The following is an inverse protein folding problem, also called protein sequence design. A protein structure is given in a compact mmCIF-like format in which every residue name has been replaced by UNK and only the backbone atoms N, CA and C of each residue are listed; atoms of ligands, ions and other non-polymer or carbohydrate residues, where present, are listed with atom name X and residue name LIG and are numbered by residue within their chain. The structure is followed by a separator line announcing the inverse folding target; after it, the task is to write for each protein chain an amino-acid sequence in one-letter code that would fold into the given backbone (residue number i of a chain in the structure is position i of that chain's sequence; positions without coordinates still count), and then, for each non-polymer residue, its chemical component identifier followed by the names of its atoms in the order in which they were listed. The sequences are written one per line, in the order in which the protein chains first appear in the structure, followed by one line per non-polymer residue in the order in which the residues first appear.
data_IF_508102355452
#
_entry.id   IF_508102355452
#
_cell.length_a   1.000
_cell.length_b   1.000
_cell.length_c   1.000
_cell.angle_alpha   90.00
_cell.angle_beta   90.00
_cell.angle_gamma   90.00
#
_symmetry.space_group_name_H-M   'P 1'
#
loop_
_entity.id
_entity.type
_entity.pdbx_description
1 polymer ?
#
# COMPACT_ATOMS: atom_id res chain seq x y z
N UNK A 1 17.68 -17.43 -46.74
CA UNK A 1 16.72 -17.54 -45.71
C UNK A 1 17.00 -18.05 -44.24
N UNK A 2 17.54 -17.32 -43.61
CA UNK A 2 17.64 -17.54 -42.53
C UNK A 2 18.58 -16.21 -40.96
N UNK A 3 18.64 -15.18 -41.68
CA UNK A 3 18.31 -13.81 -40.80
C UNK A 3 17.29 -13.07 -40.44
N UNK A 4 16.00 -13.93 -41.38
CA UNK A 4 14.72 -12.78 -40.67
C UNK A 4 14.07 -13.75 -39.22
N UNK A 5 14.44 -14.57 -39.14
CA UNK A 5 13.89 -15.75 -38.21
C UNK A 5 14.73 -15.33 -36.81
N UNK A 6 15.85 -14.99 -36.66
CA UNK A 6 16.41 -14.30 -35.13
C UNK A 6 16.12 -12.86 -34.77
N UNK A 7 15.23 -12.18 -35.36
CA UNK A 7 15.54 -10.85 -35.14
C UNK A 7 14.05 -10.60 -34.29
N UNK A 8 12.98 -11.59 -34.49
CA UNK A 8 11.71 -11.68 -34.08
C UNK A 8 12.00 -12.32 -32.56
N UNK A 9 13.14 -13.10 -32.10
CA UNK A 9 13.04 -14.03 -30.47
C UNK A 9 14.14 -12.77 -30.36
N UNK A 10 14.49 -11.57 -30.52
CA UNK A 10 14.84 -10.48 -29.58
C UNK A 10 14.08 -9.66 -29.17
N UNK A 11 13.28 -9.39 -29.64
CA UNK A 11 11.92 -8.40 -29.52
C UNK A 11 11.07 -9.04 -28.22
N UNK A 12 10.90 -10.06 -28.08
CA UNK A 12 10.07 -11.19 -27.28
C UNK A 12 10.23 -10.92 -25.85
N UNK A 13 11.60 -10.80 -25.48
CA UNK A 13 11.88 -10.82 -24.33
C UNK A 13 12.58 -9.74 -23.05
N UNK A 14 12.17 -8.63 -23.76
CA UNK A 14 12.31 -7.09 -22.96
C UNK A 14 11.06 -6.58 -22.27
N UNK A 15 10.04 -7.43 -21.92
CA UNK A 15 9.04 -6.84 -20.74
C UNK A 15 8.87 -7.57 -20.04
N UNK A 16 9.20 -8.66 -19.10
CA UNK A 16 8.87 -9.83 -18.10
C UNK A 16 10.09 -9.11 -16.92
N UNK A 17 10.05 -8.02 -15.97
CA UNK A 17 9.85 -8.63 -15.02
C UNK A 17 9.04 -9.26 -14.55
N UNK A 18 8.98 -10.16 -14.51
CA UNK A 18 8.48 -11.53 -13.88
C UNK A 18 9.32 -11.34 -12.28
N UNK A 19 8.37 -10.59 -11.51
CA UNK A 19 9.59 -11.22 -10.04
C UNK A 19 8.98 -12.57 -9.88
N UNK A 20 9.54 -13.26 -9.68
CA UNK A 20 9.64 -14.96 -9.61
C UNK A 20 9.28 -14.81 -8.23
N UNK A 21 7.96 -14.69 -7.62
CA UNK A 21 7.18 -15.53 -6.44
C UNK A 21 7.62 -16.75 -6.79
N UNK A 22 9.10 -17.04 -5.90
CA UNK A 22 9.02 -18.19 -5.47
C UNK A 22 8.29 -19.00 -4.82
N UNK A 23 7.56 -19.81 -5.15
CA UNK A 23 6.39 -20.64 -5.21
C UNK A 23 6.21 -21.16 -3.55
N UNK A 24 6.94 -21.11 -2.79
CA UNK A 24 6.48 -21.19 -1.37
C UNK A 24 7.86 -20.75 -0.52
N UNK A 25 7.92 -19.51 -0.15
CA UNK A 25 8.78 -18.95 0.05
C UNK A 25 8.22 -17.62 1.53
N UNK A 26 7.52 -19.10 2.76
CA UNK A 26 6.63 -18.74 3.71
C UNK A 26 8.07 -17.17 4.61
N UNK A 27 8.78 -17.41 4.40
CA UNK A 27 9.52 -16.22 4.93
C UNK A 27 9.94 -14.83 4.22
N UNK A 28 9.21 -14.94 3.15
CA UNK A 28 9.20 -13.60 2.16
C UNK A 28 7.77 -13.06 1.78
N UNK A 29 6.73 -13.98 1.55
CA UNK A 29 5.77 -14.02 1.69
C UNK A 29 4.73 -13.61 3.02
N UNK A 30 5.32 -14.50 4.03
CA UNK A 30 4.38 -14.22 5.48
C UNK A 30 4.10 -12.47 5.73
N UNK A 31 4.80 -11.48 5.41
CA UNK A 31 4.63 -10.41 5.71
C UNK A 31 3.50 -9.68 4.54
N UNK A 32 3.69 -10.18 3.58
CA UNK A 32 2.96 -9.42 2.24
C UNK A 32 1.43 -10.52 2.58
N UNK A 33 1.23 -11.25 2.88
CA UNK A 33 -0.12 -12.24 3.30
C UNK A 33 -0.45 -11.74 4.79
N UNK A 34 0.11 -11.46 5.03
CA UNK A 34 -0.50 -10.56 6.71
C UNK A 34 -1.23 -9.00 6.28
N UNK A 35 -0.62 -8.41 5.56
CA UNK A 35 -1.15 -7.63 5.05
C UNK A 35 -2.19 -7.76 4.15
N UNK A 36 -1.94 -8.68 3.59
CA UNK A 36 -3.30 -9.13 2.45
C UNK A 36 -4.58 -9.07 3.42
N UNK A 37 -4.44 -10.28 4.65
CA UNK A 37 -5.55 -10.55 5.46
C UNK A 37 -6.15 -9.41 5.55
N UNK A 38 -4.73 -8.01 6.14
CA UNK A 38 -5.54 -7.11 7.17
C UNK A 38 -6.34 -6.43 6.08
N UNK A 39 -5.80 -6.14 5.02
CA UNK A 39 -6.19 -5.08 4.02
C UNK A 39 -8.05 -6.08 3.61
N UNK A 40 -8.02 -7.17 3.04
CA UNK A 40 -9.05 -7.58 3.34
C UNK A 40 -10.24 -7.39 4.13
N UNK A 41 -9.49 -7.58 5.28
CA UNK A 41 -10.82 -7.41 6.69
C UNK A 41 -10.67 -5.90 6.62
N UNK A 42 -10.22 -4.97 6.09
CA UNK A 42 -10.65 -4.00 6.64
C UNK A 42 -11.57 -3.59 5.31
N UNK A 43 -11.61 -4.35 4.18
CA UNK A 43 -12.29 -4.02 2.57
C UNK A 43 -13.53 -4.57 3.19
N UNK A 44 -13.94 -5.98 3.92
CA UNK A 44 -14.96 -6.53 3.85
C UNK A 44 -15.67 -5.41 4.77
N UNK A 45 -15.28 -5.20 5.90
CA UNK A 45 -15.67 -3.91 6.85
C UNK A 45 -16.41 -2.67 6.19
N UNK A 46 -15.47 -2.15 5.21
CA UNK A 46 -15.86 -0.77 4.77
C UNK A 46 -16.87 -0.89 3.53
N UNK A 47 -16.19 -2.43 2.71
CA UNK A 47 -17.68 -2.24 1.55
C UNK A 47 -18.58 -2.90 1.92
N UNK A 48 -18.74 -3.29 3.11
CA UNK A 48 -20.09 -4.11 3.52
C UNK A 48 -21.30 -3.93 3.05
N UNK A 49 -21.73 -2.40 2.87
CA UNK A 49 -23.18 -1.87 2.03
C UNK A 49 -22.72 -2.02 0.33
N UNK A 50 -21.79 -2.18 0.30
CA UNK A 50 -21.63 -1.94 -1.55
C UNK A 50 -20.13 -2.10 -1.94
N UNK A 51 -19.79 -3.51 -2.47
CA UNK A 51 -18.24 -4.06 -3.08
C UNK A 51 -17.61 -3.59 -3.92
N UNK A 52 -18.95 -2.52 -4.61
CA UNK A 52 -18.63 -1.95 -5.69
C UNK A 52 -17.47 -0.64 -6.06
N UNK A 53 -17.38 -0.28 -4.57
CA UNK A 53 -16.75 0.72 -4.33
C UNK A 53 -15.23 0.70 -3.63
N UNK A 54 -14.93 -0.78 -3.45
CA UNK A 54 -13.06 -1.28 -2.95
C UNK A 54 -12.66 -0.09 -3.23
N UNK A 55 -12.44 0.44 -4.95
CA UNK A 55 -11.69 0.71 -4.79
C UNK A 55 -10.95 2.17 -4.43
N UNK A 56 -12.37 2.90 -4.11
CA UNK A 56 -12.53 4.11 -3.60
C UNK A 56 -12.25 4.51 -2.64
N UNK A 57 -12.10 3.04 -1.19
CA UNK A 57 -11.83 2.87 -0.10
C UNK A 57 -10.14 2.12 0.32
N UNK A 58 -9.52 1.95 -1.36
CA UNK A 58 -8.23 1.83 -0.88
C UNK A 58 -7.06 2.82 -0.59
N UNK A 59 -7.53 3.82 -1.22
CA UNK A 59 -6.49 4.94 -0.35
C UNK A 59 -6.17 5.20 0.87
N UNK A 60 -7.57 5.32 1.38
CA UNK A 60 -8.34 5.47 2.66
C UNK A 60 -7.40 4.35 3.82
N UNK A 61 -7.61 3.05 3.42
CA UNK A 61 -7.14 2.04 3.75
C UNK A 61 -5.71 1.77 4.26
N UNK A 62 -4.89 2.39 2.66
CA UNK A 62 -3.42 2.15 2.75
C UNK A 62 -2.84 3.26 3.49
N UNK A 63 -3.36 4.66 3.75
CA UNK A 63 -3.15 5.56 4.46
C UNK A 63 -2.94 5.07 5.96
N UNK A 64 -4.19 4.83 5.83
CA UNK A 64 -4.98 4.24 7.91
C UNK A 64 -3.80 3.04 7.97
N UNK A 65 -3.66 2.35 7.52
CA UNK A 65 -2.66 1.11 7.27
C UNK A 65 -1.08 1.32 7.79
N UNK A 66 -0.76 2.57 6.75
CA UNK A 66 1.01 2.74 6.98
C UNK A 66 0.63 4.02 7.97
N UNK A 67 -0.23 4.54 8.57
CA UNK A 67 -0.08 5.20 9.95
C UNK A 67 -0.43 4.71 11.25
N UNK A 68 -1.09 3.57 11.33
CA UNK A 68 -1.22 2.82 12.53
C UNK A 68 0.15 2.21 13.26
N UNK A 69 0.17 2.98 14.28
CA UNK A 69 1.40 2.15 15.04
C UNK A 69 1.43 0.84 15.16
N UNK A 70 2.96 0.17 14.84
CA UNK A 70 2.93 -2.00 14.73
C UNK A 70 3.20 -2.15 16.45
N UNK A 71 2.16 -3.14 16.89
CA UNK A 71 2.61 -3.48 18.32
C UNK A 71 4.56 -4.18 18.25
N UNK A 72 4.92 -4.76 17.43
CA UNK A 72 6.38 -4.80 17.41
C UNK A 72 7.56 -3.98 17.01
N UNK A 73 6.88 -3.01 16.67
CA UNK A 73 8.04 -1.73 16.62
C UNK A 73 7.63 -0.74 17.35
N UNK A 74 6.60 -0.58 17.93
CA UNK A 74 6.35 0.74 18.47
C UNK A 74 6.51 1.75 17.55
N UNK A 75 6.14 1.40 16.19
CA UNK A 75 6.33 2.73 14.99
C UNK A 75 5.44 2.37 14.20
N UNK A 76 4.80 3.60 13.58
CA UNK A 76 4.51 3.65 12.44
C UNK A 76 5.19 2.88 11.01
N UNK A 77 4.80 2.23 10.20
CA UNK A 77 5.29 2.03 8.96
C UNK A 77 5.98 3.01 8.02
N UNK A 78 4.90 3.68 8.10
CA UNK A 78 5.39 5.10 7.41
C UNK A 78 6.60 5.83 8.15
N UNK A 79 6.70 5.46 8.96
CA UNK A 79 7.98 6.40 9.96
C UNK A 79 9.12 5.55 9.59
N UNK A 80 9.03 3.93 9.83
CA UNK A 80 10.47 3.15 9.58
C UNK A 80 10.49 3.14 8.17
N UNK A 81 9.86 4.48 7.33
CA UNK A 81 10.14 3.85 5.74
C UNK A 81 10.33 4.78 5.34
N UNK A 82 10.00 6.19 6.15
CA UNK A 82 10.73 7.51 5.64
C UNK A 82 10.88 8.48 6.25
N UNK A 83 10.92 8.14 7.95
CA UNK A 83 12.00 8.91 9.03
C UNK A 83 10.95 10.03 9.66
N UNK A 84 9.61 9.86 9.10
CA UNK A 84 8.98 11.13 9.34
C UNK A 84 7.37 10.43 9.25
N UNK A 85 6.60 11.28 9.97
CA UNK A 85 5.17 11.27 10.01
C UNK A 85 4.68 11.68 8.57
N UNK A 86 3.22 10.91 8.32
CA UNK A 86 2.69 11.84 7.34
C UNK A 86 1.95 13.44 7.57
N UNK A 87 1.68 13.60 7.15
CA UNK A 87 1.33 15.37 6.52
C UNK A 87 -0.53 15.03 7.33
N UNK A 88 -1.15 14.85 8.46
CA UNK A 88 -2.79 14.52 7.98
C UNK A 88 -2.99 15.72 8.45
N UNK A 89 -3.98 16.30 7.50
CA UNK A 89 -4.97 17.59 7.71
C UNK A 89 -4.91 17.91 8.97
N UNK A 90 -4.31 18.78 9.21
CA UNK A 90 -4.38 19.52 11.00
C UNK A 90 -5.90 19.65 10.90
N UNK A 91 -6.55 19.98 11.96
CA UNK A 91 -7.60 20.76 12.39
C UNK A 91 -7.39 22.13 12.21
N UNK A 92 -7.95 23.20 12.44
CA UNK A 92 -7.34 24.64 12.00
C UNK A 92 -7.43 24.82 13.74
N UNK A 93 -6.13 24.42 14.27
CA UNK A 93 -6.43 25.13 15.63
C UNK A 93 -6.97 27.01 15.20
N UNK A 94 -8.40 26.98 15.40
CA UNK A 94 -8.35 28.56 16.00
C UNK A 94 -8.46 28.57 17.25
N UNK A 95 -6.83 29.17 17.38
CA UNK A 95 -6.76 29.87 18.48
C UNK A 95 -6.03 31.34 18.56
N UNK A 96 -7.60 31.53 17.93
CA UNK A 96 -8.05 33.19 18.10
C UNK A 96 -9.34 33.62 18.77
N UNK A 97 -9.06 33.57 20.27
CA UNK A 97 -9.97 34.13 20.90
C UNK A 97 -9.47 36.10 21.12
N UNK A 98 -10.58 37.01 19.98
CA UNK A 98 -10.26 38.34 20.08
C UNK A 98 -10.61 38.66 21.69
N UNK A 99 -10.28 39.32 22.22
CA UNK A 99 -10.51 39.52 23.48
C UNK A 99 -11.50 40.79 23.50
N UNK A 100 -12.83 40.53 24.27
CA UNK A 100 -13.94 41.70 23.92
C UNK A 100 -13.39 42.89 24.19
N UNK A 101 -13.77 44.00 23.25
CA UNK A 101 -13.18 45.29 23.73
C UNK A 101 -14.72 46.19 24.61
#
# INVERSE_FOLDING_TARGET
MRVHQQVLEGTYVSARQTRHVIRYHPQTDGQTERLNQIVEQLLRAACKDDISKWDLHLPVLEFAYNNATHAATGQTPFFLCYGRHPLTPQKPTTSATPSPI
#
